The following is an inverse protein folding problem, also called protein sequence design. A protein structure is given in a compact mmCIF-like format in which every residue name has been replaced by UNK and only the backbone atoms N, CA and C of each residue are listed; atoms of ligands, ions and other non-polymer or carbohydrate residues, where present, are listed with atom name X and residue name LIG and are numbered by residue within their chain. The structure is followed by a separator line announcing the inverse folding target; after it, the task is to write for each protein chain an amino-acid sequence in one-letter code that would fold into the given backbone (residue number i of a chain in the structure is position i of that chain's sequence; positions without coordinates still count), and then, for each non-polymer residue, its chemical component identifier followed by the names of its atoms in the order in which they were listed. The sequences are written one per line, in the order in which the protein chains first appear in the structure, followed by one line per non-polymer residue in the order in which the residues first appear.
data_IF_786581563243
#
_entry.id   IF_786581563243
#
_cell.length_a   1.000
_cell.length_b   1.000
_cell.length_c   1.000
_cell.angle_alpha   90.00
_cell.angle_beta   90.00
_cell.angle_gamma   90.00
#
_symmetry.space_group_name_H-M   'P 1'
#
loop_
_entity.id
_entity.type
_entity.pdbx_description
1 polymer ?
#
# COMPACT_ATOMS: atom_id res chain seq x y z
N UNK A 1 5.72 18.39 -0.39
CA UNK A 1 6.81 17.44 0.42
C UNK A 1 6.29 17.42 1.79
N UNK A 2 5.18 16.69 2.34
CA UNK A 2 4.61 16.49 3.56
C UNK A 2 5.90 15.57 4.49
N UNK A 3 6.36 16.03 5.29
CA UNK A 3 6.68 15.24 6.36
C UNK A 3 6.33 14.52 8.15
N UNK A 4 6.13 13.65 7.97
CA UNK A 4 5.55 13.19 9.26
C UNK A 4 6.81 12.20 10.05
N UNK A 5 7.15 12.66 10.61
CA UNK A 5 8.19 11.73 11.70
C UNK A 5 6.85 10.98 12.87
N UNK A 6 7.47 9.80 12.94
CA UNK A 6 6.18 9.26 13.39
C UNK A 6 6.33 9.30 14.83
N UNK A 7 7.77 9.33 15.48
CA UNK A 7 8.02 9.28 16.75
C UNK A 7 10.06 10.13 17.00
N UNK A 8 9.99 11.47 17.85
CA UNK A 8 11.31 11.94 17.50
C UNK A 8 11.77 11.92 19.23
N UNK A 9 11.97 12.07 19.68
CA UNK A 9 13.11 12.27 21.20
C UNK A 9 14.06 11.52 21.64
N UNK A 10 14.37 11.49 22.83
CA UNK A 10 15.97 11.10 22.98
C UNK A 10 15.44 9.84 24.15
N UNK A 11 16.30 8.98 23.86
CA UNK A 11 15.98 7.66 24.63
C UNK A 11 16.67 8.03 26.19
N UNK A 12 15.41 7.40 27.04
CA UNK A 12 16.15 7.60 28.41
C UNK A 12 17.49 6.81 29.01
N UNK A 13 18.27 7.58 29.58
CA UNK A 13 19.66 7.11 30.06
C UNK A 13 19.48 5.75 30.69
N UNK A 14 18.33 4.84 30.76
CA UNK A 14 18.53 3.77 31.67
C UNK A 14 18.80 2.74 30.27
N UNK A 15 18.42 3.11 29.23
CA UNK A 15 18.69 2.02 27.59
C UNK A 15 19.94 1.71 27.41
N UNK A 16 20.28 0.42 27.93
CA UNK A 16 21.52 0.49 27.39
C UNK A 16 22.00 0.39 26.06
N UNK A 17 23.41 1.20 25.69
CA UNK A 17 24.06 0.99 23.99
C UNK A 17 23.30 2.71 23.26
N UNK A 18 22.28 3.02 23.78
CA UNK A 18 21.53 3.74 22.88
C UNK A 18 20.98 5.03 23.60
N UNK A 19 20.78 4.82 25.22
CA UNK A 19 20.34 5.79 26.23
C UNK A 19 21.08 7.77 26.11
N UNK A 20 20.06 8.20 25.98
CA UNK A 20 20.75 9.74 25.80
C UNK A 20 20.72 10.17 24.30
N UNK A 21 20.67 9.29 23.18
CA UNK A 21 20.83 9.23 21.30
C UNK A 21 19.45 9.85 20.96
N UNK A 22 19.59 11.10 20.54
CA UNK A 22 18.62 11.58 19.42
C UNK A 22 18.04 10.71 18.93
N UNK A 23 17.13 10.08 18.46
CA UNK A 23 16.65 9.03 17.27
C UNK A 23 14.83 9.56 17.12
N UNK A 24 14.79 9.19 15.95
CA UNK A 24 13.69 9.91 15.07
C UNK A 24 13.37 8.50 14.19
N UNK A 25 12.10 7.96 15.04
CA UNK A 25 11.56 6.41 14.36
C UNK A 25 11.28 6.88 13.11
N UNK A 26 11.22 6.43 11.99
CA UNK A 26 10.31 6.57 10.71
C UNK A 26 10.08 8.01 10.10
N UNK A 27 10.77 8.41 9.24
CA UNK A 27 10.90 9.96 8.38
C UNK A 27 10.48 9.85 6.79
N UNK A 28 9.02 9.58 6.89
CA UNK A 28 8.78 9.58 5.53
C UNK A 28 8.38 11.11 5.15
N UNK A 29 9.11 11.18 3.52
CA UNK A 29 8.28 12.19 3.10
C UNK A 29 7.78 11.86 2.05
N UNK A 30 6.80 12.10 1.97
CA UNK A 30 5.19 11.84 1.25
C UNK A 30 5.17 13.05 0.49
N UNK A 31 4.51 13.17 -1.27
CA UNK A 31 4.54 13.85 -1.95
C UNK A 31 3.10 13.59 -2.36
N UNK A 32 2.39 14.53 -2.69
CA UNK A 32 0.61 14.70 -3.07
C UNK A 32 0.70 13.61 -4.33
N UNK A 33 1.65 13.21 -5.26
CA UNK A 33 1.66 12.38 -5.98
C UNK A 33 1.64 11.21 -5.31
N UNK A 34 2.50 10.81 -4.42
CA UNK A 34 2.70 9.31 -3.80
C UNK A 34 1.12 8.77 -2.97
N UNK A 35 1.13 9.90 -2.70
CA UNK A 35 -0.58 9.61 -2.07
C UNK A 35 -1.33 8.86 -2.60
N UNK A 36 -1.62 10.08 -4.03
CA UNK A 36 -2.47 9.61 -4.92
C UNK A 36 -2.35 8.04 -5.56
N UNK A 37 -0.82 7.71 -6.04
CA UNK A 37 -0.66 6.46 -6.53
C UNK A 37 -0.61 5.77 -5.32
N UNK A 38 -0.22 5.65 -4.14
CA UNK A 38 -0.87 4.34 -2.98
C UNK A 38 -2.47 3.92 -2.55
N UNK A 39 -3.28 5.34 -2.69
CA UNK A 39 -4.17 5.36 -3.09
C UNK A 39 -5.20 4.87 -4.12
N UNK A 40 -4.59 4.60 -5.39
CA UNK A 40 -4.59 3.90 -6.50
C UNK A 40 -4.42 2.66 -6.78
N UNK A 41 -3.51 2.16 -6.28
CA UNK A 41 -2.69 0.95 -6.02
C UNK A 41 -3.48 0.27 -4.79
N UNK A 42 -3.89 1.00 -4.19
CA UNK A 42 -5.08 -0.09 -3.01
C UNK A 42 -6.35 -0.17 -2.97
N UNK A 43 -6.84 0.68 -3.90
CA UNK A 43 -8.06 0.71 -4.72
C UNK A 43 -7.96 -0.21 -6.06
N UNK A 44 -6.99 -1.00 -6.82
CA UNK A 44 -7.00 -1.61 -7.62
C UNK A 44 -6.86 -3.35 -6.96
N UNK A 45 -5.85 -3.04 -5.47
CA UNK A 45 -5.76 -4.61 -5.00
C UNK A 45 -7.25 -5.10 -4.16
N UNK A 46 -7.32 -3.71 -3.42
CA UNK A 46 -8.70 -4.08 -3.04
C UNK A 46 -10.12 -4.25 -3.75
N UNK A 47 -9.91 -3.77 -5.23
CA UNK A 47 -10.93 -4.15 -6.35
C UNK A 47 -10.85 -5.57 -6.80
N UNK A 48 -9.38 -6.01 -6.69
CA UNK A 48 -9.34 -7.36 -7.50
C UNK A 48 -9.20 -8.55 -6.32
N UNK A 49 -9.20 -7.95 -5.11
CA UNK A 49 -9.26 -9.06 -3.88
C UNK A 49 -10.73 -9.11 -3.62
N UNK A 50 -11.43 -8.25 -3.67
CA UNK A 50 -12.91 -8.79 -3.66
C UNK A 50 -13.36 -9.02 -4.61
N UNK A 51 -13.35 -8.47 -5.91
CA UNK A 51 -14.24 -8.93 -6.99
C UNK A 51 -13.32 -10.19 -7.50
N UNK A 52 -13.21 -11.63 -7.42
CA UNK A 52 -13.59 -12.46 -8.23
C UNK A 52 -14.63 -12.54 -9.08
N UNK A 53 -14.98 -11.64 -9.72
CA UNK A 53 -15.52 -11.77 -10.94
C UNK A 53 -14.98 -12.58 -12.30
N UNK A 54 -15.55 -14.17 -11.54
CA UNK A 54 -15.31 -15.05 -13.16
C UNK A 54 -16.10 -14.69 -14.17
N UNK A 55 -15.66 -13.50 -14.92
CA UNK A 55 -16.57 -13.72 -16.05
C UNK A 55 -15.67 -14.65 -17.05
N UNK A 56 -16.57 -15.57 -16.49
CA UNK A 56 -16.38 -17.33 -17.58
C UNK A 56 -17.34 -16.41 -18.67
N UNK A 57 -16.86 -15.73 -19.62
CA UNK A 57 -17.36 -15.67 -21.65
C UNK A 57 -17.48 -17.21 -21.89
N UNK A 58 -18.20 -18.29 -21.51
CA UNK A 58 -18.11 -19.22 -22.38
C UNK A 58 -18.91 -19.53 -23.54
N UNK A 59 -17.95 -18.62 -24.69
CA UNK A 59 -18.19 -18.89 -26.08
C UNK A 59 -18.60 -20.17 -26.45
N UNK A 60 -19.89 -20.58 -26.83
CA UNK A 60 -20.19 -21.92 -26.97
C UNK A 60 -20.43 -21.61 -28.63
N UNK A 61 -19.48 -22.05 -29.37
CA UNK A 61 -19.91 -22.17 -30.97
C UNK A 61 -20.73 -23.56 -31.24
N UNK A 62 -22.40 -23.05 -31.24
CA UNK A 62 -23.30 -23.77 -31.76
C UNK A 62 -22.78 -24.50 -32.59
N UNK A 63 -23.21 -25.75 -33.34
CA UNK A 63 -23.51 -26.94 -34.37
C UNK A 63 -23.66 -26.28 -35.42
N UNK A 64 -24.58 -25.39 -35.18
CA UNK A 64 -25.20 -24.57 -36.31
C UNK A 64 -24.67 -23.70 -37.14
N UNK A 65 -23.60 -22.89 -36.76
CA UNK A 65 -22.61 -22.03 -37.06
C UNK A 65 -21.35 -22.85 -37.95
N UNK A 66 -21.23 -24.29 -38.23
CA UNK A 66 -20.47 -24.80 -39.25
C UNK A 66 -21.07 -25.31 -40.51
N UNK A 67 -22.39 -25.11 -40.26
CA UNK A 67 -23.33 -25.39 -41.48
C UNK A 67 -23.37 -24.46 -42.54
#
# INVERSE_FOLDING_TARGET
MLYFPLYKGYFPEWFPFIGGHYFTFFNPVFNVADVAISIGVGLLILSNTGNKTSKKSSFRIDKSDLV
#
